data_IF_664411381131
#
_entry.id   IF_664411381131
#
_cell.length_a   1.000
_cell.length_b   1.000
_cell.length_c   1.000
_cell.angle_alpha   90.00
_cell.angle_beta   90.00
_cell.angle_gamma   90.00
#
_symmetry.space_group_name_H-M   'P 1'
#
loop_
_entity.id
_entity.type
_entity.pdbx_description
1 polymer ?
#
# COMPACT_ATOMS: atom_id res chain seq x y z
N UNK A 1 -32.21 8.01 37.74
CA UNK A 1 -32.43 7.84 38.73
C UNK A 1 -32.86 6.60 38.80
N UNK A 2 -31.73 6.10 38.77
CA UNK A 2 -30.90 5.16 40.18
C UNK A 2 -31.56 4.00 40.80
N UNK A 3 -31.19 2.71 40.71
CA UNK A 3 -30.05 2.45 40.56
C UNK A 3 -29.78 0.61 40.57
N UNK A 4 -29.13 0.10 39.97
CA UNK A 4 -28.92 -1.19 39.85
C UNK A 4 -27.75 -1.95 41.45
N UNK A 5 -28.52 -3.16 41.48
CA UNK A 5 -28.15 -3.17 42.70
C UNK A 5 -26.95 -4.33 42.62
N UNK A 6 -25.35 -4.57 43.54
CA UNK A 6 -25.25 -5.57 43.73
C UNK A 6 -24.20 -5.26 44.92
N UNK A 7 -23.65 -6.73 45.69
CA UNK A 7 -23.41 -6.19 46.78
C UNK A 7 -21.80 -6.56 46.84
N UNK A 8 -21.20 -6.21 47.91
CA UNK A 8 -20.14 -6.71 48.94
C UNK A 8 -18.92 -7.38 48.13
N UNK A 9 -18.00 -6.49 48.25
CA UNK A 9 -16.56 -6.66 49.16
C UNK A 9 -15.81 -5.68 49.55
N UNK A 10 -15.20 -5.76 50.93
CA UNK A 10 -14.46 -5.01 51.56
C UNK A 10 -12.96 -5.40 51.60
N UNK A 11 -11.77 -4.54 51.11
CA UNK A 11 -10.48 -4.45 50.79
C UNK A 11 -10.24 -2.86 51.44
N UNK A 12 -10.32 -2.76 52.29
CA UNK A 12 -9.85 -1.70 52.87
C UNK A 12 -8.64 -2.02 53.63
N UNK A 13 -7.94 -1.18 53.95
CA UNK A 13 -6.50 -0.89 55.17
C UNK A 13 -5.24 -2.42 54.50
N UNK A 14 -3.93 -2.22 54.29
CA UNK A 14 -2.98 -1.03 54.90
C UNK A 14 -1.84 -1.41 54.21
N UNK A 15 -1.07 -0.41 53.09
CA UNK A 15 0.18 0.00 53.62
C UNK A 15 1.04 0.55 52.97
N UNK A 16 0.63 1.89 53.78
CA UNK A 16 1.80 3.47 53.65
C UNK A 16 3.14 2.55 53.72
N UNK A 17 3.63 2.63 52.75
CA UNK A 17 5.13 2.72 52.84
C UNK A 17 5.60 2.89 51.65
N UNK A 18 7.24 4.25 51.66
CA UNK A 18 6.89 5.43 50.83
C UNK A 18 7.63 5.38 50.13
N UNK A 19 7.38 6.28 48.88
CA UNK A 19 8.66 6.51 47.54
C UNK A 19 8.43 5.16 46.47
N UNK A 20 8.89 5.83 45.33
CA UNK A 20 9.08 4.60 43.90
C UNK A 20 7.94 3.90 43.76
N UNK A 21 7.23 4.35 42.52
CA UNK A 21 6.42 3.37 41.40
C UNK A 21 5.22 4.49 40.73
N UNK A 22 5.84 5.44 39.88
CA UNK A 22 5.55 5.50 38.76
C UNK A 22 3.83 4.88 38.71
N UNK A 23 3.04 6.17 39.20
CA UNK A 23 1.63 6.47 38.66
C UNK A 23 1.24 7.38 37.10
N UNK A 24 2.41 7.43 36.70
CA UNK A 24 2.54 7.29 34.82
C UNK A 24 2.67 6.40 34.13
N UNK A 25 1.67 5.46 34.76
CA UNK A 25 1.19 4.19 34.26
C UNK A 25 -0.16 4.36 33.58
N UNK A 26 -0.42 4.62 32.41
CA UNK A 26 1.09 4.98 30.70
C UNK A 26 0.27 5.64 30.06
N UNK A 27 1.18 6.80 29.61
CA UNK A 27 0.59 7.51 28.66
C UNK A 27 0.46 6.36 27.33
N UNK A 28 -0.62 5.75 27.28
CA UNK A 28 -0.74 5.03 25.60
C UNK A 28 -0.02 5.77 24.80
N UNK A 29 1.17 4.97 24.17
CA UNK A 29 1.85 5.66 23.14
C UNK A 29 0.49 5.14 21.92
N UNK A 30 0.22 6.33 21.31
CA UNK A 30 -0.23 6.51 20.35
C UNK A 30 0.67 6.09 19.44
N UNK A 31 1.41 5.10 18.92
CA UNK A 31 2.04 4.64 18.42
C UNK A 31 1.59 5.37 16.52
N UNK A 32 2.00 6.76 16.35
CA UNK A 32 1.61 7.35 15.48
C UNK A 32 1.74 6.49 14.26
N UNK A 33 0.64 5.44 13.43
CA UNK A 33 1.31 4.65 12.82
C UNK A 33 1.14 5.38 11.49
N UNK A 34 2.74 5.89 10.93
CA UNK A 34 3.02 6.69 9.46
C UNK A 34 2.28 5.96 8.37
N UNK A 35 1.95 6.32 7.80
CA UNK A 35 1.21 5.70 6.18
C UNK A 35 1.73 6.24 5.18
N UNK A 36 2.52 5.47 4.53
CA UNK A 36 3.21 5.99 3.26
C UNK A 36 2.13 5.62 2.61
N UNK A 37 2.31 6.84 1.21
CA UNK A 37 1.79 6.73 0.18
C UNK A 37 3.10 6.23 -1.55
N UNK A 38 2.32 5.22 -1.98
CA UNK A 38 3.27 5.21 -2.79
C UNK A 38 2.43 4.94 -4.15
N UNK A 39 2.93 4.93 -5.56
CA UNK A 39 2.55 5.23 -7.11
C UNK A 39 1.89 3.74 -7.47
N UNK A 40 0.62 3.14 -8.26
CA UNK A 40 0.71 2.13 -8.75
C UNK A 40 0.30 2.49 -10.36
N UNK A 41 0.68 1.99 -11.08
CA UNK A 41 -0.18 1.89 -12.37
C UNK A 41 -0.45 0.76 -13.32
N UNK A 42 -1.18 0.66 -13.70
CA UNK A 42 -1.24 -0.80 -14.79
C UNK A 42 -1.85 -0.11 -16.11
N UNK A 43 -0.84 -0.66 -16.72
CA UNK A 43 -0.25 -0.62 -18.29
C UNK A 43 -1.64 -0.72 -19.09
N UNK A 44 -1.08 -0.22 -20.08
CA UNK A 44 -2.44 -0.62 -21.38
C UNK A 44 -3.01 -1.40 -21.60
N UNK A 45 -2.46 -2.66 -21.54
CA UNK A 45 -2.46 -4.29 -22.01
C UNK A 45 -3.23 -4.65 -20.69
N UNK A 46 -3.04 -4.42 -19.30
CA UNK A 46 -3.85 -4.75 -17.97
C UNK A 46 -5.38 -4.21 -18.28
N UNK A 47 -4.93 -2.77 -18.92
CA UNK A 47 -6.72 -2.27 -18.56
C UNK A 47 -7.21 -2.84 -19.69
N UNK A 48 -7.38 -3.25 -20.74
CA UNK A 48 -7.95 -3.91 -21.55
C UNK A 48 -7.71 -5.16 -21.73
N UNK A 49 -7.29 -6.28 -20.58
CA UNK A 49 -7.17 -7.11 -20.51
C UNK A 49 -8.78 -7.59 -19.43
N UNK A 50 -9.98 -6.91 -18.86
CA UNK A 50 -10.36 -7.25 -17.92
C UNK A 50 -9.82 -7.56 -16.44
N UNK A 51 -8.43 -7.77 -16.37
CA UNK A 51 -7.57 -7.78 -15.17
C UNK A 51 -7.98 -6.86 -13.98
N UNK A 52 -8.25 -5.71 -14.53
CA UNK A 52 -8.40 -4.26 -13.60
C UNK A 52 -8.82 -4.54 -11.78
N UNK A 53 -10.39 -5.13 -12.25
CA UNK A 53 -11.18 -5.56 -11.04
C UNK A 53 -10.49 -6.41 -9.99
N UNK A 54 -10.21 -7.50 -10.78
CA UNK A 54 -8.82 -8.73 -10.20
C UNK A 54 -7.83 -7.86 -9.10
N UNK A 55 -6.79 -6.96 -10.19
CA UNK A 55 -5.35 -6.39 -9.63
C UNK A 55 -5.63 -5.38 -8.19
N UNK A 56 -7.21 -4.72 -8.30
CA UNK A 56 -7.66 -3.86 -7.42
C UNK A 56 -8.42 -4.85 -6.38
N UNK A 57 -8.69 -5.13 -6.54
CA UNK A 57 -9.42 -6.71 -5.23
C UNK A 57 -8.14 -7.26 -4.60
N UNK A 58 -6.81 -7.63 -5.55
CA UNK A 58 -5.63 -8.08 -4.66
C UNK A 58 -5.06 -7.04 -3.71
N UNK A 59 -5.74 -5.88 -4.31
CA UNK A 59 -4.58 -4.52 -3.74
C UNK A 59 -5.35 -4.41 -2.01
N UNK A 60 -6.60 -4.24 -2.46
CA UNK A 60 -7.28 -4.10 -1.31
C UNK A 60 -7.17 -5.33 -0.35
N UNK A 61 -7.38 -6.20 -0.56
CA UNK A 61 -6.66 -7.79 0.30
C UNK A 61 -5.47 -7.38 0.85
N UNK A 62 -4.94 -7.26 0.18
CA UNK A 62 -3.41 -7.14 0.55
C UNK A 62 -3.03 -5.84 1.57
N UNK A 63 -4.32 -4.99 2.03
CA UNK A 63 -4.41 -3.82 3.47
C UNK A 63 -4.16 -2.50 2.79
N UNK A 64 -3.94 -2.30 1.74
CA UNK A 64 -3.51 -1.18 0.97
C UNK A 64 -5.15 -0.33 0.64
N UNK A 65 -4.71 0.66 1.03
CA UNK A 65 -6.14 1.98 0.62
C UNK A 65 -6.23 2.42 -0.68
N UNK A 66 -6.98 2.80 -1.70
CA UNK A 66 -6.76 3.10 -3.15
C UNK A 66 -7.18 4.51 -2.31
N UNK A 67 -6.28 5.55 -2.09
CA UNK A 67 -6.68 6.85 -1.98
C UNK A 67 -7.20 7.77 -2.88
N UNK A 68 -6.78 7.46 -4.37
CA UNK A 68 -7.09 8.25 -5.67
C UNK A 68 -6.78 7.17 -7.24
N UNK A 69 -7.84 7.09 -8.05
CA UNK A 69 -7.55 6.62 -9.12
C UNK A 69 -7.74 7.40 -10.75
N UNK A 70 -6.94 7.17 -11.41
CA UNK A 70 -7.22 8.19 -12.35
C UNK A 70 -6.62 7.00 -14.00
N UNK A 71 -8.31 6.61 -14.64
CA UNK A 71 -7.55 6.64 -16.10
C UNK A 71 -6.91 7.58 -16.71
N UNK A 72 -5.42 7.57 -17.54
CA UNK A 72 -4.88 8.90 -18.35
C UNK A 72 -4.60 8.40 -19.53
N UNK A 73 -4.42 9.07 -20.27
CA UNK A 73 -3.99 9.00 -21.70
C UNK A 73 -2.23 9.17 -21.79
N UNK A 74 -1.42 8.80 -21.65
CA UNK A 74 -0.31 9.33 -21.72
C UNK A 74 0.10 9.63 -23.18
N UNK A 75 0.90 10.97 -23.42
CA UNK A 75 1.48 11.34 -24.45
C UNK A 75 3.12 11.24 -24.48
N UNK A 76 3.48 11.21 -25.49
CA UNK A 76 5.42 10.80 -25.50
C UNK A 76 5.69 11.41 -24.92
N UNK A 77 5.81 12.65 -24.90
CA UNK A 77 6.59 13.83 -23.97
C UNK A 77 6.13 13.80 -22.66
N UNK A 78 5.08 13.74 -21.94
CA UNK A 78 4.47 12.91 -20.64
C UNK A 78 5.05 11.35 -20.59
N UNK A 79 5.34 10.95 -21.42
CA UNK A 79 5.79 9.77 -21.16
C UNK A 79 7.68 9.55 -20.81
N UNK A 80 8.16 10.29 -22.04
CA UNK A 80 9.69 10.52 -21.89
C UNK A 80 10.15 11.14 -20.92
N UNK A 81 9.11 12.07 -20.06
CA UNK A 81 9.41 13.00 -18.77
C UNK A 81 9.59 11.91 -17.80
N UNK A 82 8.73 10.84 -17.63
CA UNK A 82 7.97 9.96 -16.16
C UNK A 82 9.23 8.95 -16.40
N UNK A 83 9.92 8.81 -17.75
CA UNK A 83 10.68 7.83 -17.95
C UNK A 83 12.61 8.38 -17.91
N UNK A 84 12.20 9.60 -17.71
CA UNK A 84 13.37 10.13 -18.28
C UNK A 84 14.77 9.79 -17.60
N UNK A 85 14.97 9.16 -16.16
CA UNK A 85 16.18 8.54 -15.35
C UNK A 85 16.62 7.48 -16.50
N UNK A 86 15.01 6.44 -17.54
CA UNK A 86 15.65 5.39 -18.86
C UNK A 86 16.42 5.80 -19.64
N UNK A 87 16.00 7.56 -20.09
CA UNK A 87 16.45 7.78 -21.55
C UNK A 87 18.15 7.14 -22.26
N UNK A 88 18.70 6.87 -21.16
CA UNK A 88 19.94 6.30 -21.42
C UNK A 88 20.33 4.53 -22.01
N UNK A 89 18.83 3.91 -21.67
CA UNK A 89 18.96 2.57 -22.00
C UNK A 89 18.16 2.22 -23.39
N UNK A 90 18.38 1.36 -23.90
CA UNK A 90 18.48 0.94 -25.54
C UNK A 90 16.55 0.44 -25.82
N UNK A 91 16.23 0.18 -24.77
CA UNK A 91 14.42 -0.09 -24.64
C UNK A 91 13.64 0.95 -24.79
N UNK A 92 14.31 2.37 -24.34
CA UNK A 92 13.82 3.96 -24.21
C UNK A 92 12.40 4.16 -24.47
N UNK A 93 12.50 3.80 -26.16
CA UNK A 93 11.91 4.14 -27.21
C UNK A 93 10.65 3.48 -27.46
N UNK A 94 11.26 2.34 -27.31
CA UNK A 94 9.97 1.06 -27.38
C UNK A 94 8.91 1.47 -25.86
N UNK A 95 9.46 1.93 -24.95
CA UNK A 95 8.61 1.68 -23.55
C UNK A 95 7.78 2.98 -23.71
N UNK A 96 8.25 4.15 -24.08
CA UNK A 96 7.97 5.26 -24.26
C UNK A 96 6.26 4.70 -25.41
N UNK A 97 6.70 4.04 -26.15
CA UNK A 97 5.62 3.77 -27.28
C UNK A 97 4.51 3.09 -26.83
N UNK A 98 5.28 1.68 -26.12
CA UNK A 98 4.36 0.88 -25.14
C UNK A 98 3.39 1.35 -24.82
N UNK A 99 4.04 2.77 -23.41
CA UNK A 99 3.03 3.74 -22.65
C UNK A 99 1.99 4.69 -23.08
N UNK A 100 2.52 5.12 -24.64
CA UNK A 100 1.47 5.70 -25.11
C UNK A 100 0.54 5.31 -25.96
N UNK A 101 0.60 3.72 -26.68
CA UNK A 101 -0.44 2.90 -27.00
C UNK A 101 -1.59 2.66 -26.42
N UNK A 102 -2.29 3.64 -25.25
CA UNK A 102 -3.48 3.30 -24.88
C UNK A 102 -3.30 4.24 -23.57
N UNK A 103 -4.72 3.74 -23.00
CA UNK A 103 -4.42 4.27 -21.80
C UNK A 103 -4.31 3.26 -20.33
N UNK A 104 -3.76 4.00 -19.56
CA UNK A 104 -3.26 3.43 -18.35
C UNK A 104 -3.95 4.03 -17.44
N UNK A 105 -4.39 3.12 -16.33
CA UNK A 105 -4.67 3.38 -14.85
C UNK A 105 -3.97 3.82 -13.92
N UNK A 106 -3.51 5.09 -13.45
CA UNK A 106 -2.52 5.39 -12.08
C UNK A 106 -3.61 5.29 -10.99
N UNK A 107 -2.77 4.94 -9.55
CA UNK A 107 -3.44 4.65 -8.22
C UNK A 107 -2.80 5.29 -7.48
N UNK A 108 -3.66 5.68 -6.57
CA UNK A 108 -2.05 6.14 -5.08
C UNK A 108 -2.80 5.54 -4.19
N UNK A 109 -1.63 4.69 -3.65
CA UNK A 109 -2.34 3.73 -2.92
C UNK A 109 -1.68 4.24 -1.27
N UNK A 110 -2.54 3.82 -0.20
CA UNK A 110 -1.72 3.88 1.49
C UNK A 110 -1.77 3.00 1.76
N UNK A 111 -0.89 3.03 2.90
CA UNK A 111 -0.42 2.23 4.04
C UNK A 111 0.39 2.30 4.89
N UNK A 112 0.45 1.81 5.91
CA UNK A 112 2.31 1.18 7.02
C UNK A 112 3.21 0.72 5.91
N UNK A 113 4.39 1.05 6.16
CA UNK A 113 5.33 0.48 5.29
C UNK A 113 4.81 0.09 3.50
N UNK A 114 4.41 1.15 3.06
CA UNK A 114 3.76 1.16 1.61
C UNK A 114 4.69 0.40 0.20
N UNK A 115 5.87 1.54 0.20
CA UNK A 115 6.73 0.86 -0.79
C UNK A 115 7.05 -0.50 -0.61
N UNK A 116 7.42 -0.50 0.75
CA UNK A 116 8.29 -2.05 0.82
C UNK A 116 7.35 -3.03 0.63
N UNK A 117 5.90 -2.95 1.14
CA UNK A 117 5.18 -4.17 0.71
C UNK A 117 4.25 -3.60 -1.17
N UNK A 118 4.56 -2.84 -1.39
CA UNK A 118 4.02 -2.50 -2.97
C UNK A 118 5.17 -3.62 -3.50
N UNK A 119 6.43 -3.30 -3.37
CA UNK A 119 8.02 -4.08 -4.24
C UNK A 119 7.50 -5.59 -3.91
N UNK A 120 6.99 -5.99 -2.55
CA UNK A 120 6.50 -7.20 -2.55
C UNK A 120 5.71 -7.97 -3.31
N UNK A 121 4.67 -6.94 -3.27
CA UNK A 121 3.04 -7.32 -3.73
C UNK A 121 3.39 -7.56 -5.66
N UNK A 122 3.90 -6.74 -6.15
CA UNK A 122 4.18 -6.39 -7.42
C UNK A 122 5.27 -7.63 -7.54
N UNK A 123 6.26 -7.63 -7.18
CA UNK A 123 7.52 -8.58 -7.40
C UNK A 123 8.42 -8.33 -8.32
N UNK A 124 9.05 -9.04 -8.60
CA UNK A 124 10.10 -9.06 -9.83
C UNK A 124 9.78 -8.67 -10.85
N UNK A 125 10.29 -7.13 -11.72
CA UNK A 125 9.89 -6.54 -12.81
C UNK A 125 9.76 -7.38 -14.37
N UNK A 126 10.97 -8.52 -14.23
CA UNK A 126 10.25 -9.40 -15.67
C UNK A 126 9.29 -10.37 -15.22
N UNK A 127 8.25 -10.14 -16.26
CA UNK A 127 7.06 -11.47 -16.19
C UNK A 127 7.53 -12.44 -16.35
N UNK A 128 8.31 -12.77 -16.66
CA UNK A 128 9.44 -14.31 -17.41
C UNK A 128 9.44 -15.13 -16.06
N UNK A 129 10.38 -14.06 -15.10
CA UNK A 129 10.74 -14.68 -13.83
C UNK A 129 9.86 -14.32 -12.67
N UNK A 130 8.53 -14.10 -12.88
CA UNK A 130 7.09 -14.05 -11.94
C UNK A 130 7.16 -15.65 -11.67
N UNK A 131 6.86 -15.95 -12.82
CA UNK A 131 6.25 -17.75 -13.35
C UNK A 131 7.05 -18.80 -12.28
N UNK A 132 8.49 -18.56 -12.04
CA UNK A 132 9.47 -19.41 -12.03
C UNK A 132 9.56 -19.14 -9.87
N UNK A 133 9.33 -17.98 -9.98
CA UNK A 133 9.53 -17.85 -8.35
C UNK A 133 8.43 -17.91 -7.22
N UNK A 134 7.21 -17.51 -8.02
CA UNK A 134 6.30 -17.25 -6.83
C UNK A 134 5.00 -17.33 -7.86
N UNK A 135 3.84 -18.49 -8.09
CA UNK A 135 3.13 -18.37 -8.22
C UNK A 135 1.45 -17.09 -8.53
N UNK A 136 1.78 -16.46 -7.51
CA UNK A 136 0.53 -15.54 -6.99
C UNK A 136 1.04 -14.31 -7.35
N UNK A 137 1.69 -13.86 -8.06
CA UNK A 137 2.31 -12.55 -8.09
C UNK A 137 1.80 -12.23 -9.58
N UNK A 138 1.42 -11.08 -9.94
CA UNK A 138 0.50 -10.26 -11.00
C UNK A 138 1.17 -9.67 -12.11
N UNK A 139 2.61 -9.56 -11.78
CA UNK A 139 3.20 -9.35 -12.49
C UNK A 139 3.35 -10.10 -14.02
N UNK A 140 2.87 -10.16 -14.70
CA UNK A 140 2.78 -11.37 -16.13
C UNK A 140 1.59 -12.42 -16.83
N UNK A 141 0.82 -11.35 -17.99
CA UNK A 141 0.25 -11.89 -19.04
C UNK A 141 0.51 -11.43 -20.02
#
# INVERSE_FOLDING_TARGET
MGGATSPAAPCLSVCLLPLLFLFLHGCWSCVAIERERTLAMIKPDGLSGNYTERIKEVILESGFDIVKEAVVQLDAERASLFYAEHSGRSFFDSLVKYMTSGPVLVMILERPDAISHWRVLIGPTDARKAKISNPNRYCGT
#
